data_IF_391274863576
#
_entry.id   IF_391274863576
#
_cell.length_a   1.000
_cell.length_b   1.000
_cell.length_c   1.000
_cell.angle_alpha   90.00
_cell.angle_beta   90.00
_cell.angle_gamma   90.00
#
_symmetry.space_group_name_H-M   'P 1'
#
loop_
_entity.id
_entity.type
_entity.pdbx_description
1 polymer ?
#
# COMPACT_ATOMS: atom_id res chain seq x y z
N UNK A 1 11.06 8.67 12.23
CA UNK A 1 10.90 9.63 10.83
C UNK A 1 10.68 9.06 10.37
N UNK A 2 10.16 8.75 9.15
CA UNK A 2 9.75 8.71 7.66
C UNK A 2 10.64 9.46 6.87
N UNK A 3 11.73 9.33 6.00
CA UNK A 3 12.53 9.85 5.40
C UNK A 3 12.01 10.56 4.07
N UNK A 4 11.05 9.72 3.72
CA UNK A 4 10.13 10.32 2.66
C UNK A 4 9.14 9.95 2.52
N UNK A 5 7.90 10.32 1.65
CA UNK A 5 6.60 10.16 1.42
C UNK A 5 6.42 8.97 0.52
N UNK A 6 6.65 7.60 1.29
CA UNK A 6 6.41 6.52 0.10
C UNK A 6 4.72 6.31 0.24
N UNK A 7 4.19 6.20 -1.66
CA UNK A 7 2.82 6.23 -1.68
C UNK A 7 3.33 5.76 -3.38
N UNK A 8 2.63 4.33 -3.44
CA UNK A 8 2.48 4.02 -5.08
C UNK A 8 1.27 3.59 -5.25
N UNK A 9 0.75 4.09 -6.24
CA UNK A 9 -0.85 3.64 -6.80
C UNK A 9 -0.57 2.96 -8.47
N UNK A 10 -1.00 2.09 -8.57
CA UNK A 10 -1.04 1.10 -9.64
C UNK A 10 -2.38 0.57 -10.30
N UNK A 11 -2.84 0.74 -11.35
CA UNK A 11 -4.29 0.46 -11.89
C UNK A 11 -3.76 -0.42 -13.11
N UNK A 12 -4.66 -1.39 -13.18
CA UNK A 12 -4.77 -2.49 -14.61
C UNK A 12 -6.29 -2.22 -14.96
N UNK A 13 -6.29 -1.73 -16.02
CA UNK A 13 -7.69 -1.89 -16.79
C UNK A 13 -7.46 -2.78 -18.16
N UNK A 14 -8.56 -3.68 -18.31
CA UNK A 14 -8.60 -4.19 -19.58
C UNK A 14 -9.98 -4.57 -19.54
N UNK A 15 -11.00 -3.51 -20.37
CA UNK A 15 -12.36 -3.98 -20.74
C UNK A 15 -13.18 -5.50 -21.56
N UNK A 16 -11.75 -6.02 -21.97
CA UNK A 16 -11.93 -6.93 -22.54
C UNK A 16 -12.02 -8.48 -21.68
N UNK A 17 -11.70 -8.10 -20.64
CA UNK A 17 -11.46 -9.59 -19.72
C UNK A 17 -12.23 -8.66 -18.21
N UNK A 18 -13.32 -7.52 -18.68
CA UNK A 18 -14.26 -6.90 -17.04
C UNK A 18 -13.06 -6.78 -16.21
N UNK A 19 -11.32 -6.43 -16.83
CA UNK A 19 -10.80 -5.97 -15.28
C UNK A 19 -10.64 -4.32 -15.18
N UNK A 20 -10.81 -4.57 -13.82
CA UNK A 20 -10.92 -2.54 -13.55
C UNK A 20 -10.42 -3.15 -12.08
N UNK A 21 -8.81 -3.17 -11.55
CA UNK A 21 -7.93 -3.28 -10.50
C UNK A 21 -7.24 -2.10 -9.83
N UNK A 22 -7.24 -2.09 -8.99
CA UNK A 22 -5.94 -1.48 -8.07
C UNK A 22 -5.00 -1.93 -7.56
N UNK A 23 -3.86 -1.34 -6.95
CA UNK A 23 -3.28 -2.25 -6.00
C UNK A 23 -2.27 -0.57 -5.81
N UNK A 24 -2.48 -0.42 -4.48
CA UNK A 24 -2.15 1.05 -3.90
C UNK A 24 -0.83 0.05 -2.51
N UNK A 25 0.18 1.07 -2.33
CA UNK A 25 0.59 0.52 -1.13
C UNK A 25 1.67 1.98 -0.97
N UNK A 26 1.34 2.28 0.88
CA UNK A 26 2.13 3.17 1.83
C UNK A 26 2.89 2.85 2.70
N UNK A 27 3.99 3.62 3.15
CA UNK A 27 4.82 3.05 4.32
C UNK A 27 4.23 4.51 5.11
N UNK A 28 3.58 4.15 6.07
CA UNK A 28 2.68 5.38 7.60
C UNK A 28 3.56 4.94 8.73
N UNK A 29 3.70 6.33 9.68
CA UNK A 29 4.52 5.71 10.96
C UNK A 29 3.03 5.83 11.65
N UNK A 30 2.84 4.82 12.71
CA UNK A 30 1.66 4.61 13.18
C UNK A 30 1.86 5.93 14.43
N UNK A 31 0.66 5.77 15.31
CA UNK A 31 0.75 6.62 16.24
C UNK A 31 1.49 6.54 17.57
N UNK A 32 2.20 5.02 17.48
CA UNK A 32 3.17 4.72 18.25
C UNK A 32 4.44 4.73 18.03
N UNK A 33 4.75 5.53 16.67
CA UNK A 33 6.50 5.37 16.04
C UNK A 33 7.03 4.41 15.45
N UNK A 34 5.93 3.56 14.96
CA UNK A 34 6.56 2.15 14.42
C UNK A 34 5.99 2.87 13.04
N UNK A 35 6.95 2.01 11.84
CA UNK A 35 7.03 1.82 10.96
C UNK A 35 5.81 0.95 9.88
N UNK A 36 4.96 1.30 8.97
CA UNK A 36 3.76 0.31 8.81
C UNK A 36 3.59 0.26 7.49
N UNK A 37 3.79 -1.00 6.75
CA UNK A 37 3.99 -0.89 5.44
C UNK A 37 1.83 -1.49 5.11
N UNK A 38 1.46 -0.53 4.61
CA UNK A 38 -0.12 -0.66 4.18
C UNK A 38 -0.06 -0.78 2.87
N UNK A 39 -0.81 -2.34 2.55
CA UNK A 39 -1.31 -2.70 1.14
C UNK A 39 -2.55 -2.50 1.09
N UNK A 40 -3.50 -1.75 0.06
CA UNK A 40 -4.60 -2.29 -0.97
C UNK A 40 -5.02 -2.60 -1.68
N UNK A 41 -6.28 -2.96 -2.02
CA UNK A 41 -6.19 -4.04 -3.51
C UNK A 41 -7.65 -4.06 -3.84
N UNK A 42 -7.95 -3.91 -4.46
CA UNK A 42 -9.88 -4.22 -5.26
C UNK A 42 -9.75 -4.19 -6.40
N UNK A 43 -10.98 -3.63 -6.66
CA UNK A 43 -12.13 -3.17 -8.31
C UNK A 43 -11.97 -1.84 -7.74
N UNK A 44 -11.55 -1.27 -9.12
CA UNK A 44 -11.32 0.32 -8.84
C UNK A 44 -13.16 0.71 -8.70
N UNK A 45 -12.77 1.74 -8.05
CA UNK A 45 -14.55 2.09 -7.64
C UNK A 45 -14.87 1.28 -6.03
N UNK A 46 -14.39 0.63 -5.53
CA UNK A 46 -14.48 0.03 -3.98
C UNK A 46 -13.57 0.05 -3.35
N UNK A 47 -13.90 -0.57 -2.05
CA UNK A 47 -13.05 -0.07 -0.79
C UNK A 47 -12.03 -1.26 -0.98
N UNK A 48 -12.60 -2.10 -1.77
CA UNK A 48 -11.18 -3.31 -1.64
C UNK A 48 -10.72 -3.67 -0.31
N UNK A 49 -9.68 -4.65 -0.27
CA UNK A 49 -9.49 -5.19 1.03
C UNK A 49 -7.94 -4.34 1.37
N UNK A 50 -7.63 -4.06 2.47
CA UNK A 50 -6.24 -4.13 2.88
C UNK A 50 -5.79 -4.57 4.01
N UNK A 51 -4.32 -4.96 4.01
CA UNK A 51 -3.87 -5.56 4.80
C UNK A 51 -2.31 -4.28 5.03
N UNK A 52 -1.91 -4.70 6.81
CA UNK A 52 -1.04 -3.70 7.34
C UNK A 52 0.03 -4.44 7.96
N UNK A 53 1.06 -4.24 7.61
CA UNK A 53 2.25 -4.64 8.55
C UNK A 53 3.53 -3.89 9.14
N UNK A 54 3.35 -4.12 10.39
CA UNK A 54 4.69 -3.05 11.19
C UNK A 54 5.68 -3.79 11.47
N UNK A 55 6.58 -2.78 11.30
CA UNK A 55 8.05 -3.17 11.70
C UNK A 55 8.63 -1.70 12.07
N UNK A 56 9.46 -2.43 13.10
CA UNK A 56 10.52 -1.75 13.93
C UNK A 56 11.49 -0.87 13.03
N UNK A 57 11.93 -0.95 11.80
CA UNK A 57 12.44 0.03 11.00
C UNK A 57 12.43 0.15 9.96
N UNK A 58 12.34 1.70 9.19
CA UNK A 58 11.75 1.94 7.96
C UNK A 58 12.35 0.97 6.75
N UNK A 59 14.16 0.54 7.00
CA UNK A 59 14.45 -0.42 6.03
C UNK A 59 13.87 -1.64 5.72
N UNK A 60 13.51 -1.89 6.51
CA UNK A 60 12.76 -3.19 6.57
C UNK A 60 11.37 -3.26 6.42
N UNK A 61 10.52 -2.13 6.23
CA UNK A 61 9.33 -1.77 5.32
C UNK A 61 9.70 -1.89 3.98
N UNK A 62 10.78 -1.23 3.55
CA UNK A 62 11.18 -0.26 2.18
C UNK A 62 11.95 -1.91 1.46
N UNK A 63 12.34 -2.44 2.18
CA UNK A 63 12.46 -4.09 1.61
C UNK A 63 11.47 -4.48 0.87
N UNK A 64 10.61 -4.13 1.20
CA UNK A 64 9.07 -5.10 0.75
C UNK A 64 7.72 -4.37 0.12
N UNK A 65 8.40 -2.40 -0.11
CA UNK A 65 7.76 -1.93 -0.73
C UNK A 65 8.13 -2.10 -2.44
#
# INVERSE_FOLDING_TARGET
>A
MIAQQYRLYIERRDAGRNMARFYALSIEETLFGQTCLVRRWGRIGTTGRVVQHSFDDEGEALGLF
#
